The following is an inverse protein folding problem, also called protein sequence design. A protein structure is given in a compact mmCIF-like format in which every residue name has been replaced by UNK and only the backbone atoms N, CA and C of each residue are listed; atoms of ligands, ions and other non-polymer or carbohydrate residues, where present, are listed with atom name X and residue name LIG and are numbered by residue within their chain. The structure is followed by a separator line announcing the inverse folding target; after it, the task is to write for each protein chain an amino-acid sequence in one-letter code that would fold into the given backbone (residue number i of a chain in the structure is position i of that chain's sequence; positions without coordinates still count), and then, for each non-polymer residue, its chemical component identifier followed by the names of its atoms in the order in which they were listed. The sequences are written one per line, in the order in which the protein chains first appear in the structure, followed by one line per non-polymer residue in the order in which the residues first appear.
data_IF_401008843753
#
_entry.id   IF_401008843753
#
_cell.length_a   1.000
_cell.length_b   1.000
_cell.length_c   1.000
_cell.angle_alpha   90.00
_cell.angle_beta   90.00
_cell.angle_gamma   90.00
#
_symmetry.space_group_name_H-M   'P 1'
#
loop_
_entity.id
_entity.type
_entity.pdbx_description
1 polymer ?
#
# COMPACT_ATOMS: atom_id res chain seq x y z
N UNK A 1 23.23 -3.81 8.57
CA UNK A 1 22.71 -3.16 8.40
C UNK A 1 22.60 -2.30 6.75
N UNK A 2 22.11 -1.96 5.87
CA UNK A 2 19.73 -2.54 5.63
C UNK A 2 19.84 -4.19 5.43
N UNK A 3 18.80 -4.76 5.91
CA UNK A 3 18.02 -5.50 4.63
C UNK A 3 16.96 -5.07 4.30
N UNK A 4 17.54 -4.03 3.19
CA UNK A 4 16.68 -3.66 1.87
C UNK A 4 15.73 -5.15 1.24
N UNK A 5 14.89 -5.09 2.10
CA UNK A 5 13.71 -6.49 2.22
C UNK A 5 12.88 -5.71 1.14
N UNK A 6 12.84 -7.34 0.39
CA UNK A 6 12.03 -7.10 -0.83
C UNK A 6 10.68 -6.62 -0.62
N UNK A 7 9.92 -6.52 0.21
CA UNK A 7 9.02 -6.46 0.98
C UNK A 7 8.94 -4.50 0.86
N UNK A 8 9.66 -4.05 1.01
CA UNK A 8 9.81 -2.19 0.90
C UNK A 8 9.32 -1.80 -0.54
N UNK A 9 9.74 -2.50 -1.36
CA UNK A 9 9.33 -2.47 -2.79
C UNK A 9 8.15 -2.73 -2.86
N UNK A 10 7.87 -3.89 -2.97
CA UNK A 10 6.40 -4.75 -2.65
C UNK A 10 5.59 -3.72 -2.02
N UNK A 11 5.88 -2.57 -0.64
CA UNK A 11 4.65 -1.60 -0.12
C UNK A 11 4.74 -0.74 -0.85
N UNK A 12 5.51 -0.47 -1.28
CA UNK A 12 5.68 0.85 -2.20
C UNK A 12 4.84 0.82 -3.87
N UNK A 13 4.93 -0.54 -4.33
CA UNK A 13 4.07 -0.77 -5.53
C UNK A 13 2.54 -0.79 -5.22
N UNK A 14 2.06 -1.59 -4.26
CA UNK A 14 0.82 -2.23 -3.97
C UNK A 14 0.38 -1.08 -3.25
N UNK A 15 0.62 -0.24 -2.38
CA UNK A 15 0.70 1.41 -1.68
C UNK A 15 0.01 1.88 -3.22
N UNK A 16 0.17 2.50 -4.03
CA UNK A 16 -0.57 2.82 -5.32
C UNK A 16 -1.45 2.04 -6.01
N UNK A 17 -2.02 0.92 -5.79
CA UNK A 17 -3.05 0.68 -6.73
C UNK A 17 -4.56 0.86 -5.52
N UNK A 18 -5.55 1.20 -6.41
CA UNK A 18 -6.51 0.91 -5.45
C UNK A 18 -7.02 -0.05 -4.92
N UNK A 19 -7.69 -0.11 -3.49
CA UNK A 19 -8.25 -1.21 -2.40
C UNK A 19 -8.98 -2.63 -3.27
N UNK A 20 -9.55 -2.12 -4.30
CA UNK A 20 -10.67 -3.19 -4.82
C UNK A 20 -9.54 -4.11 -5.77
N UNK A 21 -8.55 -3.26 -6.30
CA UNK A 21 -7.44 -4.65 -7.04
C UNK A 21 -6.82 -5.36 -5.99
N UNK A 22 -6.35 -4.38 -4.78
CA UNK A 22 -5.58 -5.39 -3.89
C UNK A 22 -6.06 -6.17 -3.04
N UNK A 23 -7.80 -6.27 -2.78
CA UNK A 23 -8.48 -7.37 -2.25
C UNK A 23 -8.44 -8.50 -3.43
N UNK A 24 -8.24 -8.21 -4.92
CA UNK A 24 -7.97 -9.40 -5.37
C UNK A 24 -6.63 -10.33 -5.78
N UNK A 25 -5.11 -9.78 -5.09
CA UNK A 25 -4.16 -9.97 -4.98
C UNK A 25 -3.56 -10.34 -3.83
N UNK A 26 -4.91 -10.36 -2.75
CA UNK A 26 -4.55 -11.34 -1.60
C UNK A 26 -4.29 -12.98 -1.56
N UNK A 27 -5.05 -13.33 -2.98
CA UNK A 27 -4.90 -14.56 -3.56
C UNK A 27 -3.22 -15.21 -3.72
N UNK A 28 -2.80 -14.39 -4.56
CA UNK A 28 -1.39 -14.10 -5.39
C UNK A 28 -0.20 -14.98 -4.69
N UNK A 29 -0.30 -14.63 -3.35
CA UNK A 29 0.81 -15.25 -2.40
C UNK A 29 0.38 -14.81 -0.77
N UNK A 30 1.20 -15.64 -0.23
CA UNK A 30 1.00 -15.21 1.33
C UNK A 30 1.89 -14.21 1.90
N UNK A 31 3.21 -13.68 1.42
CA UNK A 31 3.47 -12.39 1.65
C UNK A 31 2.79 -11.32 0.86
N UNK A 32 2.01 -11.47 0.02
CA UNK A 32 1.09 -10.34 -0.06
C UNK A 32 0.16 -10.11 0.54
N UNK A 33 -0.44 -11.35 0.96
CA UNK A 33 -1.81 -11.50 1.78
C UNK A 33 -1.37 -10.64 2.98
N UNK A 34 0.11 -10.52 3.68
CA UNK A 34 0.42 -10.63 4.82
C UNK A 34 0.18 -9.08 4.81
N UNK A 35 1.16 -8.50 4.09
CA UNK A 35 1.30 -6.95 3.44
C UNK A 35 0.30 -6.47 3.47
N UNK A 36 -0.83 -6.78 2.82
CA UNK A 36 -2.22 -5.98 2.40
C UNK A 36 -3.46 -5.94 3.79
N UNK A 37 -2.85 -7.04 4.71
CA UNK A 37 -3.70 -7.32 5.91
C UNK A 37 -2.79 -6.29 6.82
N UNK A 38 -1.78 -6.22 6.58
CA UNK A 38 -1.30 -5.33 7.78
C UNK A 38 -2.16 -3.92 7.72
N UNK A 39 -2.16 -3.47 9.17
CA UNK A 39 -2.66 -2.26 9.59
C UNK A 39 -1.82 -1.12 8.60
N UNK A 40 -0.66 -0.58 9.21
CA UNK A 40 0.32 -0.06 8.60
C UNK A 40 0.58 0.37 7.04
N UNK A 41 0.01 -0.66 6.35
CA UNK A 41 0.02 -0.42 4.94
C UNK A 41 -1.32 -0.27 4.39
N UNK A 42 -2.09 0.21 5.53
CA UNK A 42 -3.60 0.46 5.24
C UNK A 42 -3.50 2.49 5.73
N UNK A 43 -2.71 2.19 6.77
CA UNK A 43 -2.37 4.08 6.70
C UNK A 43 -1.52 4.51 5.66
N UNK A 44 -1.19 3.83 5.58
CA UNK A 44 0.27 3.99 3.71
C UNK A 44 -0.61 4.55 2.70
N UNK A 45 -1.31 3.47 2.87
CA UNK A 45 -2.19 3.70 1.26
C UNK A 45 -3.74 5.01 1.91
N UNK A 46 -3.91 5.64 2.80
CA UNK A 46 -4.82 6.49 3.16
C UNK A 46 -4.14 7.84 3.18
N UNK A 47 -2.76 7.87 3.57
CA UNK A 47 -1.56 9.03 3.65
C UNK A 47 -1.40 8.97 1.64
N UNK A 48 -1.50 8.23 1.05
CA UNK A 48 -1.24 8.54 0.16
C UNK A 48 -2.43 9.22 -0.74
N UNK A 49 -3.55 8.22 -0.58
CA UNK A 49 -5.09 8.96 -0.64
C UNK A 49 -5.53 10.30 -0.52
N UNK A 50 -4.82 10.66 0.16
CA UNK A 50 -4.97 12.53 0.45
C UNK A 50 -3.96 13.17 -0.21
N UNK A 51 -2.80 12.99 -0.75
CA UNK A 51 -1.95 13.70 -1.96
C UNK A 51 -2.44 13.71 -2.68
N UNK A 52 -3.33 12.63 -3.73
CA UNK A 52 -3.79 12.77 -4.96
C UNK A 52 -4.68 13.49 -5.25
N UNK A 53 -6.11 13.95 -4.10
CA UNK A 53 -7.25 14.83 -4.33
C UNK A 53 -6.45 16.24 -5.03
N UNK A 54 -6.54 16.35 -6.02
CA UNK A 54 -6.19 17.55 -6.55
C UNK A 54 -7.59 18.94 -6.24
N UNK A 55 -8.46 18.43 -5.64
CA UNK A 55 -9.34 19.32 -4.24
C UNK A 55 -8.96 19.54 -3.22
N UNK A 56 -7.89 18.92 -2.98
CA UNK A 56 -7.30 19.36 -1.85
C UNK A 56 -6.91 21.15 -1.49
N UNK A 57 -7.96 22.28 -1.42
CA UNK A 57 -7.72 23.21 -0.65
C UNK A 57 -5.95 23.09 0.34
N UNK A 58 -5.19 23.10 0.05
CA UNK A 58 -4.50 23.43 1.18
C UNK A 58 -4.65 25.13 1.46
N UNK A 59 -4.71 24.11 2.86
CA UNK A 59 -5.27 25.39 4.13
C UNK A 59 -4.21 26.26 4.01
#
# INVERSE_FOLDING_TARGET
MEKVGEEGILIDILSRLPVKSLLRFKCVCKQWRSLISDPEFAELQLGRSKEHNPNACRR
#
